data_IF_631166602971
#
_entry.id   IF_631166602971
#
_cell.length_a   1.000
_cell.length_b   1.000
_cell.length_c   1.000
_cell.angle_alpha   90.00
_cell.angle_beta   90.00
_cell.angle_gamma   90.00
#
_symmetry.space_group_name_H-M   'P 1'
#
loop_
_entity.id
_entity.type
_entity.pdbx_description
1 polymer ?
#
# COMPACT_ATOMS: atom_id res chain seq x y z
N UNK A 1 -13.14 25.79 3.36
CA UNK A 1 -12.76 27.05 2.04
C UNK A 1 -11.27 26.49 1.16
N UNK A 2 -10.46 26.37 2.21
CA UNK A 2 -9.15 26.04 1.28
C UNK A 2 -9.16 25.25 0.58
N UNK A 3 -9.51 23.98 1.33
CA UNK A 3 -9.60 22.32 0.22
C UNK A 3 -9.89 23.09 -1.11
N UNK A 4 -11.20 23.17 -1.18
CA UNK A 4 -12.24 23.65 -2.15
C UNK A 4 -11.73 24.61 -3.33
N UNK A 5 -11.17 25.64 -3.12
CA UNK A 5 -10.25 26.62 -3.81
C UNK A 5 -9.02 26.01 -4.17
N UNK A 6 -8.24 25.14 -3.81
CA UNK A 6 -6.79 24.41 -4.06
C UNK A 6 -7.52 23.73 -4.96
N UNK A 7 -8.34 22.59 -4.76
CA UNK A 7 -8.58 21.21 -5.65
C UNK A 7 -9.44 22.26 -7.14
N UNK A 8 -9.88 23.39 -7.07
CA UNK A 8 -10.65 23.70 -7.88
C UNK A 8 -9.50 24.75 -8.77
N UNK A 9 -8.64 25.91 -8.42
CA UNK A 9 -7.77 26.94 -8.90
C UNK A 9 -6.34 26.86 -8.24
N UNK A 10 -5.91 25.83 -7.52
CA UNK A 10 -4.31 25.60 -7.16
C UNK A 10 -3.86 25.67 -8.24
N UNK A 11 -2.30 26.56 -8.14
CA UNK A 11 -1.25 25.93 -9.16
C UNK A 11 -1.01 24.71 -8.48
N UNK A 12 -0.67 23.89 -9.90
CA UNK A 12 0.10 22.13 -9.40
C UNK A 12 1.41 22.10 -8.59
N UNK A 13 1.54 21.83 -7.23
CA UNK A 13 2.84 21.74 -7.01
C UNK A 13 3.80 20.77 -7.51
N UNK A 14 5.13 21.48 -7.22
CA UNK A 14 6.09 21.07 -7.68
C UNK A 14 6.19 19.48 -6.75
N UNK A 15 7.52 18.72 -6.90
CA UNK A 15 8.38 17.89 -6.35
C UNK A 15 8.14 17.92 -5.12
N UNK A 16 9.10 18.98 -4.67
CA UNK A 16 9.76 19.35 -3.61
C UNK A 16 9.61 20.61 -2.80
N UNK A 17 8.46 21.12 -2.95
CA UNK A 17 8.01 22.56 -3.05
C UNK A 17 8.70 23.90 -1.44
N UNK A 18 8.76 22.23 -0.69
CA UNK A 18 9.51 22.77 0.99
C UNK A 18 10.93 22.40 0.68
N UNK A 19 11.64 21.62 -0.13
CA UNK A 19 13.19 21.77 0.31
C UNK A 19 13.53 21.30 0.84
N UNK A 20 12.38 19.70 1.61
CA UNK A 20 12.33 18.52 2.28
C UNK A 20 13.08 17.50 2.22
N UNK A 21 13.48 17.26 3.58
CA UNK A 21 14.48 16.10 3.37
C UNK A 21 14.45 14.78 3.59
N UNK A 22 13.14 13.94 3.11
CA UNK A 22 12.22 13.12 3.35
C UNK A 22 12.34 12.27 1.90
N UNK A 23 12.07 10.78 2.07
CA UNK A 23 11.63 10.40 0.74
C UNK A 23 10.64 11.07 0.29
N UNK A 24 9.51 11.26 0.70
CA UNK A 24 7.97 11.18 0.03
C UNK A 24 8.42 12.87 -0.85
N UNK A 25 9.43 13.93 -0.80
CA UNK A 25 9.81 14.60 -1.36
C UNK A 25 10.82 14.33 -2.44
N UNK A 26 10.93 13.21 -3.25
CA UNK A 26 11.66 12.50 -3.65
C UNK A 26 10.94 11.90 -4.96
N UNK A 27 9.90 12.46 -4.86
CA UNK A 27 8.72 11.88 -6.28
C UNK A 27 8.08 12.73 -6.78
N UNK A 28 7.40 12.29 -7.63
CA UNK A 28 6.84 13.37 -8.76
C UNK A 28 5.69 14.05 -7.50
N UNK A 29 4.87 15.49 -8.25
CA UNK A 29 3.79 16.08 -7.82
C UNK A 29 2.58 15.85 -8.73
N UNK A 30 1.67 15.00 -8.67
CA UNK A 30 1.25 13.57 -7.46
C UNK A 30 2.07 12.92 -7.99
N UNK A 31 2.81 11.46 -6.49
CA UNK A 31 3.00 10.40 -7.34
C UNK A 31 2.43 9.49 -8.04
N UNK A 32 3.24 8.66 -8.88
CA UNK A 32 2.53 7.82 -9.67
C UNK A 32 2.23 6.82 -8.72
N UNK A 33 1.50 6.00 -9.03
CA UNK A 33 0.71 4.90 -8.41
C UNK A 33 1.89 3.28 -7.97
N UNK A 34 3.01 3.33 -8.25
CA UNK A 34 4.26 2.80 -8.11
C UNK A 34 4.85 3.17 -7.09
N UNK A 35 5.25 4.68 -6.95
CA UNK A 35 5.81 5.20 -6.29
C UNK A 35 7.24 6.12 -6.72
N UNK A 36 8.01 4.77 -5.99
CA UNK A 36 9.51 4.77 -6.77
C UNK A 36 9.91 3.68 -7.95
N UNK A 37 9.98 3.99 -9.19
CA UNK A 37 10.27 3.02 -10.12
C UNK A 37 11.50 1.75 -9.40
N UNK A 38 12.65 2.88 -9.49
CA UNK A 38 13.52 2.05 -8.38
C UNK A 38 13.68 1.98 -6.52
N UNK A 39 14.07 1.04 -5.82
CA UNK A 39 13.73 1.07 -4.47
C UNK A 39 14.89 2.24 -4.03
N UNK A 40 14.82 3.19 -3.28
CA UNK A 40 15.95 3.73 -2.48
C UNK A 40 16.94 3.12 -1.39
N UNK A 41 17.72 2.87 -1.00
CA UNK A 41 18.29 2.71 -0.35
C UNK A 41 18.47 3.66 1.12
N UNK A 42 17.91 3.18 2.13
CA UNK A 42 18.22 4.52 2.98
C UNK A 42 19.42 4.42 4.01
N UNK A 43 20.25 5.41 3.90
CA UNK A 43 21.33 5.15 4.95
C UNK A 43 21.48 6.16 5.98
N UNK A 44 20.44 7.24 6.01
CA UNK A 44 20.35 8.23 7.03
C UNK A 44 18.66 8.61 7.01
N UNK A 45 18.50 9.39 8.19
CA UNK A 45 17.12 9.45 8.45
C UNK A 45 16.70 10.37 7.64
N UNK A 46 16.97 11.90 7.27
CA UNK A 46 16.98 13.06 5.84
C UNK A 46 17.38 12.35 4.98
N UNK A 47 17.45 11.63 3.74
CA UNK A 47 18.18 11.19 2.55
C UNK A 47 18.20 12.28 1.74
N UNK A 48 17.41 13.10 1.41
CA UNK A 48 17.34 14.33 0.34
C UNK A 48 18.56 15.54 0.99
N UNK A 49 18.49 15.20 1.92
CA UNK A 49 20.01 16.65 2.37
C UNK A 49 20.94 16.06 2.74
N UNK A 50 20.91 14.30 3.14
CA UNK A 50 22.17 13.91 3.31
C UNK A 50 23.03 13.48 1.88
N UNK A 51 22.22 13.24 1.02
CA UNK A 51 22.56 12.57 -0.56
C UNK A 51 21.71 13.60 -1.60
N UNK A 52 22.26 15.05 -1.61
CA UNK A 52 21.88 16.26 -2.36
C UNK A 52 21.38 15.76 -3.75
N UNK A 53 22.55 14.58 -4.76
CA UNK A 53 22.71 14.21 -5.81
C UNK A 53 21.97 13.25 -6.64
N UNK A 54 21.88 12.05 -5.74
CA UNK A 54 21.67 11.16 -6.41
C UNK A 54 21.62 9.86 -5.37
N UNK A 55 20.33 9.49 -4.97
CA UNK A 55 19.81 8.25 -3.74
C UNK A 55 20.14 7.21 -4.45
N UNK A 56 21.18 6.52 -3.84
CA UNK A 56 21.69 5.11 -3.99
C UNK A 56 20.12 4.11 -4.49
N UNK A 57 19.81 3.05 -5.13
CA UNK A 57 18.88 2.44 -5.10
C UNK A 57 19.47 0.93 -5.28
N UNK A 58 17.90 0.36 -4.96
CA UNK A 58 18.49 -1.37 -4.88
C UNK A 58 18.68 -1.61 -6.48
N UNK A 59 19.20 -2.91 -6.63
CA UNK A 59 19.52 -3.66 -7.87
C UNK A 59 19.34 -4.94 -8.13
N UNK A 60 18.90 -5.61 -9.36
CA UNK A 60 18.36 -6.77 -9.25
C UNK A 60 16.81 -7.15 -9.27
N UNK A 61 15.91 -6.56 -8.80
CA UNK A 61 14.64 -6.53 -8.35
C UNK A 61 14.23 -6.02 -10.19
N UNK A 62 13.09 -6.19 -10.39
CA UNK A 62 11.75 -6.34 -11.08
C UNK A 62 11.49 -4.87 -11.40
N UNK A 63 11.32 -4.47 -12.31
CA UNK A 63 10.44 -3.32 -12.52
C UNK A 63 9.42 -3.61 -13.54
N UNK A 64 8.49 -4.68 -13.87
CA UNK A 64 7.57 -4.80 -14.43
C UNK A 64 6.71 -5.09 -13.69
N UNK A 65 7.29 -5.56 -11.90
CA UNK A 65 6.27 -5.87 -11.16
C UNK A 65 6.55 -5.15 -9.91
N UNK A 66 5.71 -5.03 -9.04
CA UNK A 66 5.80 -4.42 -7.63
C UNK A 66 6.57 -5.63 -6.50
N UNK A 67 7.39 -5.57 -6.65
CA UNK A 67 7.95 -6.31 -5.55
C UNK A 67 8.88 -5.70 -4.50
N UNK A 68 9.09 -6.19 -3.00
CA UNK A 68 9.88 -5.52 -1.86
C UNK A 68 10.48 -6.84 -1.95
N UNK A 69 11.87 -6.26 -1.09
CA UNK A 69 13.19 -6.96 -0.58
C UNK A 69 12.64 -7.23 0.44
N UNK A 70 12.32 -8.43 1.45
CA UNK A 70 12.22 -8.47 2.82
C UNK A 70 13.41 -8.53 3.60
N UNK A 71 14.28 -8.18 3.95
CA UNK A 71 14.97 -8.41 4.94
C UNK A 71 15.13 -9.02 6.20
N UNK A 72 16.31 -9.82 7.16
CA UNK A 72 16.39 -10.39 8.23
C UNK A 72 15.95 -9.17 9.50
N UNK A 73 15.47 -9.85 10.24
CA UNK A 73 14.68 -9.15 11.41
C UNK A 73 15.86 -8.28 11.98
N UNK A 74 17.13 -9.07 12.51
CA UNK A 74 18.45 -8.67 13.18
C UNK A 74 19.34 -7.80 12.55
N UNK A 75 19.82 -8.64 11.09
CA UNK A 75 20.76 -7.54 10.43
C UNK A 75 20.81 -6.72 8.87
N UNK A 76 19.55 -7.04 9.10
CA UNK A 76 18.69 -6.56 7.91
C UNK A 76 19.41 -6.70 6.24
N UNK A 77 20.09 -8.20 6.59
CA UNK A 77 20.73 -8.94 5.01
C UNK A 77 19.03 -9.36 4.44
N UNK A 78 19.56 -8.74 3.36
CA UNK A 78 17.83 -9.43 2.44
C UNK A 78 17.87 -10.82 1.92
N UNK A 79 16.78 -11.53 1.64
CA UNK A 79 16.18 -12.79 2.38
C UNK A 79 15.28 -12.98 1.30
N UNK A 80 14.04 -12.49 0.78
CA UNK A 80 13.40 -12.66 0.19
C UNK A 80 12.96 -11.53 -0.45
N UNK A 81 12.18 -11.56 -1.92
CA UNK A 81 11.61 -10.99 -2.50
C UNK A 81 10.44 -11.40 -2.57
N UNK A 82 9.30 -10.54 -2.36
CA UNK A 82 7.79 -10.69 -2.40
C UNK A 82 7.22 -10.15 -2.74
N UNK A 83 6.30 -10.57 -4.08
CA UNK A 83 5.37 -9.26 -5.13
C UNK A 83 4.01 -9.37 -4.32
N UNK A 84 4.08 -8.27 -4.20
CA UNK A 84 2.56 -6.69 -3.80
C UNK A 84 1.49 -7.69 -4.05
N UNK A 85 0.52 -7.68 -3.10
CA UNK A 85 -0.93 -8.35 -3.63
C UNK A 85 -1.89 -7.58 -4.06
N UNK A 86 -2.01 -8.37 -5.27
CA UNK A 86 -3.21 -7.73 -5.92
C UNK A 86 -4.38 -6.98 -5.29
N UNK A 87 -4.98 -6.20 -6.23
CA UNK A 87 -6.04 -5.29 -5.77
C UNK A 87 -7.21 -6.60 -5.78
N UNK A 88 -8.00 -6.41 -4.42
CA UNK A 88 -9.02 -7.38 -3.84
C UNK A 88 -10.14 -6.63 -3.73
N UNK A 89 -11.87 -7.33 -4.57
CA UNK A 89 -12.56 -6.93 -3.79
C UNK A 89 -13.23 -7.35 -2.63
N UNK A 90 -12.61 -8.38 -1.90
CA UNK A 90 -13.45 -9.33 -1.03
C UNK A 90 -13.54 -8.10 0.57
N UNK A 91 -12.57 -7.33 0.58
CA UNK A 91 -12.49 -6.50 2.00
C UNK A 91 -13.29 -5.77 1.56
N UNK A 92 -13.91 -5.25 0.26
CA UNK A 92 -15.22 -4.38 0.54
C UNK A 92 -16.37 -5.02 0.88
N UNK A 93 -16.47 -6.10 0.27
CA UNK A 93 -17.89 -6.86 0.78
C UNK A 93 -17.77 -7.57 2.19
N UNK A 94 -16.58 -7.91 2.91
CA UNK A 94 -16.40 -8.15 3.96
C UNK A 94 -16.62 -6.86 4.96
N UNK A 95 -16.32 -5.69 4.61
CA UNK A 95 -16.67 -4.58 5.43
C UNK A 95 -18.08 -3.72 5.15
N UNK A 96 -18.58 -4.03 4.31
CA UNK A 96 -20.26 -4.18 3.99
C UNK A 96 -20.76 -4.59 4.73
N UNK A 97 -20.85 -6.43 4.72
CA UNK A 97 -21.33 -7.49 5.54
C UNK A 97 -21.37 -7.24 7.03
N UNK A 98 -20.17 -6.67 7.77
CA UNK A 98 -19.94 -6.27 9.03
C UNK A 98 -21.01 -5.22 9.17
N UNK A 99 -20.84 -4.29 8.50
CA UNK A 99 -21.14 -2.74 8.68
C UNK A 99 -22.48 -3.38 8.62
N UNK A 100 -23.53 -4.30 7.36
CA UNK A 100 -25.40 -4.47 7.90
C UNK A 100 -25.66 -5.32 8.83
N UNK A 101 -24.10 -6.40 9.58
CA UNK A 101 -24.75 -6.76 10.19
C UNK A 101 -24.51 -5.99 11.84
N UNK A 102 -23.88 -5.24 11.93
CA UNK A 102 -23.51 -4.29 13.18
C UNK A 102 -24.88 -3.35 13.28
N UNK A 103 -25.41 -2.75 11.98
CA UNK A 103 -26.54 -2.16 12.05
C UNK A 103 -27.51 -2.78 12.13
N UNK A 104 -27.93 -4.10 11.93
CA UNK A 104 -29.47 -4.76 12.04
C UNK A 104 -29.27 -5.34 13.65
N UNK A 105 -28.06 -5.26 14.15
CA UNK A 105 -27.77 -5.84 15.87
C UNK A 105 -28.45 -4.93 16.70
N UNK A 106 -28.61 -3.98 16.09
CA UNK A 106 -29.22 -2.70 16.82
C UNK A 106 -30.52 -3.14 17.28
N UNK A 107 -31.10 -4.06 16.16
CA UNK A 107 -32.90 -3.83 16.39
C UNK A 107 -33.04 -5.44 16.64
N UNK A 108 -31.85 -5.78 16.12
CA UNK A 108 -32.18 -7.67 16.42
C UNK A 108 -31.00 -8.36 17.10
N UNK A 109 -31.35 -9.16 17.98
CA UNK A 109 -29.78 -10.66 18.32
C UNK A 109 -29.78 -10.94 16.93
N UNK A 110 -30.69 -11.76 16.47
CA UNK A 110 -30.62 -12.56 15.41
C UNK A 110 -29.71 -12.17 14.22
N UNK A 111 -29.18 -10.58 14.33
CA UNK A 111 -28.56 -10.22 13.12
C UNK A 111 -26.99 -11.18 13.12
N UNK A 112 -26.51 -11.30 14.60
CA UNK A 112 -25.32 -12.10 14.42
C UNK A 112 -25.77 -13.24 13.74
N UNK A 113 -26.51 -14.17 13.95
CA UNK A 113 -26.77 -15.34 13.59
C UNK A 113 -27.08 -14.94 11.97
N UNK A 114 -27.71 -13.98 11.21
CA UNK A 114 -27.60 -14.15 9.98
C UNK A 114 -26.67 -13.26 9.02
N UNK A 115 -25.56 -12.67 10.07
CA UNK A 115 -24.66 -11.80 9.48
C UNK A 115 -23.35 -12.71 9.05
N UNK A 116 -23.01 -13.89 10.31
CA UNK A 116 -22.16 -14.79 10.12
C UNK A 116 -21.99 -15.25 8.83
N UNK A 117 -23.17 -15.45 8.05
CA UNK A 117 -23.06 -16.20 6.97
C UNK A 117 -22.33 -15.77 5.98
N UNK A 118 -22.66 -14.28 5.61
CA UNK A 118 -22.17 -13.21 4.48
C UNK A 118 -20.66 -12.57 4.79
N UNK A 119 -20.53 -13.02 6.28
CA UNK A 119 -19.09 -12.17 6.37
C UNK A 119 -18.30 -13.73 6.65
N UNK A 120 -18.69 -14.77 6.87
CA UNK A 120 -17.77 -16.32 6.55
C UNK A 120 -17.42 -16.42 4.94
N UNK A 121 -18.85 -15.94 3.98
CA UNK A 121 -18.22 -16.53 2.32
C UNK A 121 -17.46 -14.85 2.40
N UNK A 122 -17.41 -13.41 2.73
CA UNK A 122 -16.59 -13.06 2.39
C UNK A 122 -14.99 -13.33 2.31
N UNK A 123 -14.56 -13.85 3.77
CA UNK A 123 -13.52 -13.77 4.11
C UNK A 123 -13.24 -15.29 3.95
N UNK A 124 -13.61 -16.10 3.23
CA UNK A 124 -13.26 -17.36 3.01
C UNK A 124 -13.16 -16.99 1.09
N UNK A 125 -13.79 -16.24 0.66
CA UNK A 125 -13.54 -15.81 -0.92
C UNK A 125 -12.12 -14.74 -0.52
N UNK A 126 -11.82 -14.27 0.09
CA UNK A 126 -10.49 -12.89 -0.21
C UNK A 126 -9.61 -14.24 0.68
N UNK A 127 -9.68 -14.94 2.13
CA UNK A 127 -8.01 -15.91 2.06
C UNK A 127 -8.24 -17.41 0.96
N UNK A 128 -8.82 -17.61 0.20
CA UNK A 128 -9.17 -18.38 -0.54
C UNK A 128 -7.78 -18.93 -1.15
N UNK A 129 -6.98 -19.78 -1.18
CA UNK A 129 -6.11 -20.19 -1.87
C UNK A 129 -6.07 -19.82 -3.38
N UNK A 130 -5.09 -18.80 -3.46
CA UNK A 130 -4.43 -18.91 -5.11
C UNK A 130 -3.17 -19.31 -5.54
N UNK A 131 -3.14 -20.11 -6.13
CA UNK A 131 -1.68 -20.54 -6.75
C UNK A 131 -0.96 -19.33 -6.96
N UNK A 132 0.52 -19.47 -6.68
CA UNK A 132 1.38 -18.54 -6.75
C UNK A 132 1.67 -19.10 -8.06
N UNK A 133 2.37 -18.50 -9.74
CA UNK A 133 3.03 -18.81 -10.56
C UNK A 133 4.47 -19.20 -9.86
N UNK A 134 4.82 -18.33 -8.69
CA UNK A 134 6.57 -18.89 -8.27
C UNK A 134 6.46 -20.12 -7.74
N UNK A 135 5.63 -20.93 -7.51
CA UNK A 135 5.38 -21.98 -7.26
C UNK A 135 5.89 -23.07 -8.49
N UNK A 136 5.52 -22.87 -9.90
CA UNK A 136 5.61 -23.02 -10.77
C UNK A 136 7.38 -23.62 -11.57
N UNK A 137 7.87 -22.81 -10.81
CA UNK A 137 9.47 -23.06 -11.49
C UNK A 137 10.55 -23.30 -10.75
#
# INVERSE_FOLDING_TARGET
INLVYSASRGAPAGDNPWNAGTLEWATSSPPPSYNFARIPVVTHSEPLWAERDTLPVATGLRVDARELVISTVAEAHPDVREKSAPPSIWPLFAALAIGATFLYSIFSPWAVVWGAGPIAITLVGWFWPKGDPEDEE
#
